data_IF_847681831582
#
_entry.id   IF_847681831582
#
_cell.length_a   1.000
_cell.length_b   1.000
_cell.length_c   1.000
_cell.angle_alpha   90.00
_cell.angle_beta   90.00
_cell.angle_gamma   90.00
#
_symmetry.space_group_name_H-M   'P 1'
#
loop_
_entity.id
_entity.type
_entity.pdbx_description
1 polymer ?
#
# COMPACT_ATOMS: atom_id res chain seq x y z
N UNK A 1 14.19 42.05 -19.09
CA UNK A 1 14.25 41.90 -17.79
C UNK A 1 12.13 42.42 -17.64
N UNK A 2 11.45 43.20 -18.19
CA UNK A 2 10.30 44.24 -18.14
C UNK A 2 8.98 42.86 -18.02
N UNK A 3 9.17 41.72 -19.55
CA UNK A 3 8.08 40.84 -19.32
C UNK A 3 8.21 39.44 -18.01
N UNK A 4 8.96 39.34 -17.60
CA UNK A 4 9.55 38.25 -16.74
C UNK A 4 8.49 38.74 -15.12
N UNK A 5 9.17 40.26 -14.83
CA UNK A 5 8.45 40.58 -13.82
C UNK A 5 6.49 40.37 -13.66
N UNK A 6 6.40 40.71 -14.92
CA UNK A 6 4.64 40.79 -14.82
C UNK A 6 4.25 39.21 -15.22
N UNK A 7 5.10 38.46 -15.53
CA UNK A 7 4.43 37.12 -15.49
C UNK A 7 4.58 36.61 -13.99
N UNK A 8 5.55 36.81 -13.65
CA UNK A 8 6.05 36.76 -11.84
C UNK A 8 4.86 37.21 -10.90
N UNK A 9 4.53 39.01 -10.92
CA UNK A 9 3.66 39.50 -10.12
C UNK A 9 1.99 38.83 -10.87
N UNK A 10 1.98 37.99 -12.04
CA UNK A 10 0.68 37.30 -12.24
C UNK A 10 0.94 35.95 -11.62
N UNK A 11 1.87 35.31 -11.18
CA UNK A 11 1.97 34.26 -10.04
C UNK A 11 1.61 34.78 -9.43
N UNK A 12 1.91 35.83 -8.57
CA UNK A 12 1.58 36.06 -7.06
C UNK A 12 0.65 36.69 -7.02
N UNK A 13 -0.43 37.13 -7.66
CA UNK A 13 -1.99 37.54 -7.07
C UNK A 13 -2.29 36.65 -7.52
N UNK A 14 -2.26 35.35 -8.30
CA UNK A 14 -2.85 33.99 -8.07
C UNK A 14 -3.19 33.22 -6.81
N UNK A 15 -1.48 33.61 -6.03
CA UNK A 15 -1.54 33.06 -5.11
C UNK A 15 -2.00 33.52 -3.61
N UNK A 16 -2.26 34.53 -4.33
CA UNK A 16 -2.81 35.74 -2.96
C UNK A 16 -4.71 35.47 -3.28
N UNK A 17 -5.24 35.14 -4.05
CA UNK A 17 -6.98 35.13 -4.25
C UNK A 17 -6.95 34.17 -3.70
N UNK A 18 -6.21 33.07 -3.90
CA UNK A 18 -6.52 31.46 -2.97
C UNK A 18 -6.45 31.07 -1.50
N UNK A 19 -6.15 32.69 -0.98
CA UNK A 19 -5.86 32.46 0.50
C UNK A 19 -6.88 32.81 1.36
N UNK A 20 -7.85 33.02 0.83
CA UNK A 20 -8.76 33.60 1.39
C UNK A 20 -9.95 32.34 2.32
N UNK A 21 -9.47 31.19 1.89
CA UNK A 21 -10.09 30.30 3.33
C UNK A 21 -9.62 29.21 4.19
N UNK A 22 -9.84 29.53 5.20
CA UNK A 22 -8.74 29.02 6.67
C UNK A 22 -8.49 27.62 6.12
N UNK A 23 -7.40 27.65 5.16
CA UNK A 23 -6.38 26.15 4.76
C UNK A 23 -5.23 26.42 6.15
N UNK A 24 -5.13 25.34 6.61
CA UNK A 24 -4.05 25.23 7.82
C UNK A 24 -3.12 24.97 7.04
N UNK A 25 -2.35 26.36 6.96
CA UNK A 25 -1.09 26.57 6.00
C UNK A 25 0.28 26.14 6.31
N UNK A 26 -0.03 25.06 6.74
CA UNK A 26 1.77 24.18 6.64
C UNK A 26 2.27 24.64 5.57
N UNK A 27 3.84 25.23 5.40
CA UNK A 27 4.82 24.74 4.51
C UNK A 27 5.29 24.27 4.65
N UNK A 28 6.06 23.03 3.44
CA UNK A 28 6.77 21.99 3.73
C UNK A 28 8.21 22.44 3.30
N UNK A 29 9.36 22.62 4.26
CA UNK A 29 10.24 22.46 3.29
C UNK A 29 11.21 21.57 2.73
N UNK A 30 11.97 21.24 1.98
CA UNK A 30 12.71 20.01 1.41
C UNK A 30 13.71 20.58 0.80
N UNK A 31 14.79 20.09 0.84
CA UNK A 31 16.03 19.47 0.59
C UNK A 31 16.02 18.65 -1.12
N UNK A 32 16.71 18.48 -1.64
CA UNK A 32 17.02 17.97 -2.96
C UNK A 32 18.14 17.53 -3.70
N UNK A 33 18.62 16.63 -4.51
CA UNK A 33 19.23 16.37 -5.00
C UNK A 33 19.08 15.48 -6.32
N UNK A 34 20.14 15.26 -7.10
CA UNK A 34 20.25 14.53 -7.99
C UNK A 34 21.36 14.44 -9.15
N UNK A 35 20.85 14.07 -10.51
CA UNK A 35 21.66 14.15 -10.90
C UNK A 35 21.14 14.97 -12.88
N UNK A 36 21.70 15.72 -13.47
CA UNK A 36 21.31 16.48 -14.12
C UNK A 36 22.30 15.75 -15.63
N UNK A 37 21.39 15.35 -16.39
CA UNK A 37 21.68 14.92 -17.78
C UNK A 37 21.57 15.74 -19.03
N UNK A 38 22.39 16.70 -19.38
CA UNK A 38 22.16 17.71 -20.37
C UNK A 38 22.87 17.89 -21.61
N UNK A 39 21.83 18.17 -22.29
CA UNK A 39 21.94 17.97 -23.69
C UNK A 39 21.37 19.21 -24.21
N UNK A 40 22.47 19.28 -25.52
CA UNK A 40 22.13 20.71 -26.34
C UNK A 40 22.70 20.43 -27.55
N UNK A 41 22.64 21.53 -28.25
CA UNK A 41 22.85 21.57 -30.16
C UNK A 41 24.04 22.40 -30.40
N UNK A 42 24.78 22.05 -31.07
CA UNK A 42 26.02 23.29 -31.13
C UNK A 42 26.16 23.19 -32.76
N UNK A 43 25.86 23.79 -33.59
CA UNK A 43 25.99 23.51 -34.88
C UNK A 43 25.47 23.03 -35.94
N UNK A 44 24.33 21.85 -35.27
CA UNK A 44 23.82 20.80 -35.93
C UNK A 44 23.91 19.53 -35.54
N UNK A 45 24.99 20.09 -34.63
CA UNK A 45 25.29 18.53 -33.45
C UNK A 45 24.86 18.55 -32.68
N UNK A 46 24.20 17.13 -32.13
CA UNK A 46 23.81 16.89 -30.46
C UNK A 46 24.70 16.41 -29.75
N UNK A 47 25.28 17.67 -28.75
CA UNK A 47 25.80 16.84 -27.69
C UNK A 47 25.71 15.73 -26.16
N UNK A 48 26.46 14.84 -26.36
CA UNK A 48 26.10 13.71 -25.66
C UNK A 48 25.94 14.20 -24.30
N UNK A 49 25.20 13.85 -23.48
CA UNK A 49 24.90 14.29 -21.97
C UNK A 49 25.98 13.17 -20.85
N UNK A 50 26.11 14.21 -20.17
CA UNK A 50 27.54 14.11 -18.90
C UNK A 50 26.65 13.71 -17.55
N UNK A 51 26.32 13.40 -17.14
CA UNK A 51 25.75 13.33 -15.44
C UNK A 51 26.45 13.98 -14.87
N UNK A 52 25.85 15.19 -14.02
CA UNK A 52 26.23 15.92 -12.98
C UNK A 52 26.02 16.32 -12.01
N UNK A 53 26.60 16.74 -10.74
CA UNK A 53 25.50 16.37 -9.65
C UNK A 53 24.80 18.17 -9.40
N UNK A 54 23.07 18.09 -9.06
CA UNK A 54 22.35 19.14 -8.60
C UNK A 54 22.00 19.13 -6.93
N UNK A 55 21.73 19.94 -6.77
CA UNK A 55 21.41 20.32 -5.03
C UNK A 55 20.54 21.78 -5.17
N UNK A 56 19.46 21.66 -4.24
CA UNK A 56 18.49 22.80 -3.70
C UNK A 56 17.27 22.32 -2.72
N UNK A 57 16.75 23.89 -2.79
CA UNK A 57 15.73 23.49 -1.02
C UNK A 57 14.38 24.61 -2.39
N UNK A 58 13.52 24.10 -1.86
CA UNK A 58 12.01 24.33 -1.86
C UNK A 58 11.23 24.32 -1.29
N UNK A 59 10.40 25.64 -1.66
CA UNK A 59 8.68 25.70 -0.33
C UNK A 59 7.97 24.71 -0.63
N UNK A 60 7.34 23.93 -0.62
CA UNK A 60 5.59 23.85 -0.86
C UNK A 60 4.41 24.21 -0.04
N UNK A 61 3.84 24.95 -0.77
CA UNK A 61 2.37 25.13 -0.18
C UNK A 61 1.25 24.68 -0.34
N UNK A 62 0.73 23.72 0.01
CA UNK A 62 -0.63 23.16 -0.09
C UNK A 62 -1.79 23.64 0.01
N UNK A 63 -2.53 24.20 -1.52
CA UNK A 63 -3.62 24.80 -1.65
C UNK A 63 -5.10 24.01 -1.36
N UNK A 64 -4.95 23.02 -2.26
CA UNK A 64 -6.19 22.05 -1.98
C UNK A 64 -6.08 20.53 -1.56
N UNK A 65 -6.92 19.76 -1.69
CA UNK A 65 -6.30 18.47 -1.10
C UNK A 65 -5.17 17.66 -1.77
N UNK A 66 -5.67 17.80 -3.06
CA UNK A 66 -4.41 17.39 -3.98
C UNK A 66 -3.70 18.48 -4.79
N UNK A 67 -3.23 19.49 -4.81
CA UNK A 67 -3.02 20.56 -5.50
C UNK A 67 -2.11 21.52 -4.29
N UNK A 68 -0.77 21.42 -5.06
CA UNK A 68 0.40 21.63 -4.05
C UNK A 68 0.93 22.88 -4.88
N UNK A 69 1.78 24.37 -4.33
CA UNK A 69 2.90 24.40 -5.07
C UNK A 69 3.90 24.76 -4.35
N UNK A 70 4.94 24.45 -5.46
CA UNK A 70 6.26 24.54 -5.14
C UNK A 70 6.75 25.98 -5.29
N UNK A 71 7.59 26.50 -4.73
CA UNK A 71 9.34 27.42 -5.24
C UNK A 71 10.34 27.16 -4.40
N UNK A 72 11.39 26.60 -5.21
CA UNK A 72 12.51 26.50 -5.31
C UNK A 72 13.92 27.19 -5.46
N UNK A 73 14.91 27.04 -5.39
CA UNK A 73 16.32 27.28 -5.80
C UNK A 73 17.45 26.43 -5.87
N UNK A 74 17.97 25.89 -7.25
CA UNK A 74 18.98 24.98 -7.36
C UNK A 74 20.26 25.09 -7.97
N UNK A 75 21.31 24.73 -7.04
CA UNK A 75 22.21 25.03 -7.50
C UNK A 75 22.82 23.70 -8.79
N UNK A 76 23.22 23.85 -10.06
CA UNK A 76 23.52 22.76 -10.92
C UNK A 76 25.02 22.83 -11.55
N UNK A 77 25.38 21.66 -11.75
CA UNK A 77 25.99 21.50 -12.45
C UNK A 77 25.67 20.68 -14.02
N UNK A 78 26.43 21.14 -14.92
CA UNK A 78 26.04 20.58 -16.38
C UNK A 78 27.15 20.37 -16.93
N UNK A 79 27.06 19.33 -18.08
CA UNK A 79 27.92 18.98 -18.78
C UNK A 79 27.75 17.93 -20.05
N UNK A 80 28.08 18.50 -20.97
CA UNK A 80 27.88 17.67 -22.50
C UNK A 80 29.05 17.39 -23.22
N UNK A 81 29.11 16.48 -23.88
CA UNK A 81 30.51 16.15 -24.72
C UNK A 81 30.38 16.68 -26.07
N UNK A 82 31.28 17.31 -26.80
CA UNK A 82 31.29 17.56 -27.66
C UNK A 82 32.03 17.01 -28.64
N UNK A 83 33.11 15.91 -28.17
CA UNK A 83 34.50 15.03 -28.69
C UNK A 83 34.64 14.13 -27.77
N UNK A 84 35.24 13.09 -28.04
CA UNK A 84 36.22 12.37 -27.50
C UNK A 84 37.12 13.26 -26.19
N UNK A 85 37.79 14.81 -26.75
CA UNK A 85 38.19 15.19 -25.99
C UNK A 85 37.91 16.78 -25.34
N UNK A 86 36.64 16.63 -25.81
CA UNK A 86 35.97 18.30 -25.77
C UNK A 86 34.46 18.08 -25.17
N UNK A 87 34.30 19.06 -23.95
CA UNK A 87 33.34 18.84 -23.19
C UNK A 87 33.23 20.27 -22.42
N UNK A 88 31.94 21.03 -23.26
CA UNK A 88 31.17 21.85 -22.71
C UNK A 88 30.51 21.64 -20.76
N UNK A 89 31.35 22.41 -20.04
CA UNK A 89 30.77 22.54 -18.67
C UNK A 89 29.58 24.08 -18.75
N UNK A 90 29.19 23.46 -17.83
CA UNK A 90 28.09 24.80 -17.05
C UNK A 90 27.90 24.54 -16.05
N UNK A 91 28.19 25.55 -14.76
CA UNK A 91 27.55 25.56 -13.39
C UNK A 91 26.58 26.93 -13.13
N UNK A 92 25.66 26.86 -12.01
CA UNK A 92 24.79 28.09 -12.20
C UNK A 92 23.63 27.82 -11.25
N UNK A 93 22.91 28.62 -10.97
CA UNK A 93 22.01 28.84 -9.98
C UNK A 93 19.82 28.76 -10.92
N UNK A 94 19.11 28.14 -10.26
CA UNK A 94 17.95 28.16 -10.84
C UNK A 94 16.86 28.48 -10.04
N UNK A 95 15.64 29.29 -10.54
CA UNK A 95 14.41 29.52 -9.71
C UNK A 95 13.80 28.39 -10.28
N UNK A 96 12.99 28.21 -9.52
CA UNK A 96 11.85 26.71 -9.88
C UNK A 96 9.90 27.25 -9.45
N UNK A 97 9.33 27.63 -10.07
CA UNK A 97 7.81 27.53 -9.63
C UNK A 97 7.04 26.73 -10.42
N UNK A 98 5.99 26.41 -9.39
CA UNK A 98 5.40 25.84 -10.22
C UNK A 98 3.67 25.06 -9.97
N UNK A 99 2.88 24.74 -10.00
CA UNK A 99 2.08 23.73 -9.47
C UNK A 99 2.26 22.32 -9.59
N UNK A 100 2.31 21.57 -8.77
CA UNK A 100 2.17 19.69 -8.48
C UNK A 100 1.05 19.77 -8.06
N UNK A 101 0.34 18.42 -8.57
CA UNK A 101 -0.76 17.58 -8.29
C UNK A 101 -0.65 16.50 -7.29
N UNK A 102 -0.75 16.00 -6.26
CA UNK A 102 -0.85 14.33 -5.87
C UNK A 102 -2.41 13.53 -5.92
N UNK A 103 -1.71 12.55 -5.82
CA UNK A 103 -2.48 11.41 -5.93
C UNK A 103 -1.88 10.42 -5.24
N UNK A 104 -2.19 9.65 -4.23
CA UNK A 104 -1.46 8.69 -3.19
C UNK A 104 -0.39 9.05 -3.05
N UNK A 105 0.43 8.28 -3.31
CA UNK A 105 2.16 7.78 -3.73
C UNK A 105 2.74 8.68 -4.46
N UNK A 106 2.08 9.19 -5.75
CA UNK A 106 2.57 9.97 -6.60
C UNK A 106 2.52 11.36 -7.24
N UNK A 107 3.14 12.42 -7.37
CA UNK A 107 2.78 13.54 -8.14
C UNK A 107 3.74 13.88 -8.98
N UNK A 108 2.41 14.80 -9.95
CA UNK A 108 2.83 14.90 -11.30
C UNK A 108 3.11 16.58 -11.15
N UNK A 109 4.40 17.33 -12.21
CA UNK A 109 4.49 18.69 -11.69
C UNK A 109 4.80 19.22 -13.24
N UNK A 110 4.41 20.42 -13.09
CA UNK A 110 5.08 21.66 -13.93
C UNK A 110 5.19 22.85 -13.64
N UNK A 111 7.06 23.51 -13.88
CA UNK A 111 7.06 24.10 -13.02
C UNK A 111 8.05 25.21 -14.48
N UNK A 112 7.63 26.66 -14.11
CA UNK A 112 8.60 27.18 -14.96
C UNK A 112 10.11 27.91 -14.17
N UNK A 113 11.16 27.47 -14.85
CA UNK A 113 12.50 27.72 -14.36
C UNK A 113 13.37 28.68 -15.38
N UNK A 114 13.63 29.59 -13.76
CA UNK A 114 14.50 30.94 -14.56
C UNK A 114 16.09 30.26 -14.17
N UNK A 115 17.07 29.67 -15.36
CA UNK A 115 18.47 29.87 -15.37
C UNK A 115 19.31 30.14 -15.71
N UNK A 116 20.18 30.75 -14.57
CA UNK A 116 21.29 31.22 -14.69
C UNK A 116 23.20 30.57 -14.52
N UNK A 117 23.56 30.40 -15.58
CA UNK A 117 24.91 29.93 -15.84
C UNK A 117 26.07 31.02 -15.93
N UNK A 118 26.71 30.69 -13.98
CA UNK A 118 27.75 31.58 -13.77
C UNK A 118 29.05 31.02 -14.55
N UNK A 119 29.27 29.95 -14.77
CA UNK A 119 30.75 29.57 -15.38
C UNK A 119 29.67 28.72 -16.96
N UNK A 120 30.43 29.09 -17.76
CA UNK A 120 30.22 28.34 -18.66
C UNK A 120 31.57 27.91 -20.20
N UNK A 121 31.71 27.21 -20.31
CA UNK A 121 33.34 26.93 -21.00
C UNK A 121 33.69 25.77 -21.56
N UNK A 122 33.92 25.38 -22.55
CA UNK A 122 34.98 24.25 -23.77
C UNK A 122 36.09 23.82 -22.69
N UNK A 123 36.26 22.83 -22.01
CA UNK A 123 37.03 21.92 -21.41
C UNK A 123 37.58 21.18 -22.62
N UNK A 124 38.75 21.09 -22.18
CA UNK A 124 40.09 19.99 -23.55
C UNK A 124 40.56 19.23 -22.38
N UNK A 125 40.35 17.75 -22.53
CA UNK A 125 40.87 16.83 -22.16
C UNK A 125 41.84 16.40 -23.04
N UNK A 126 43.37 16.90 -22.88
CA UNK A 126 44.24 16.35 -23.86
C UNK A 126 44.96 14.89 -22.68
N UNK A 127 45.59 14.28 -23.22
CA UNK A 127 46.38 13.18 -22.15
C UNK A 127 47.58 13.97 -21.43
N UNK A 128 48.12 14.89 -21.81
CA UNK A 128 48.61 16.08 -20.76
C UNK A 128 47.72 16.53 -20.25
N UNK A 129 48.09 16.60 -18.52
CA UNK A 129 46.82 16.76 -17.15
C UNK A 129 46.40 18.81 -17.52
N UNK A 130 47.28 19.68 -18.53
CA UNK A 130 47.12 21.25 -18.74
C UNK A 130 45.67 21.19 -19.72
N UNK A 131 44.99 21.39 -18.95
CA UNK A 131 43.14 22.40 -19.04
C UNK A 131 43.39 23.35 -19.57
N UNK A 132 43.63 23.05 -20.78
CA UNK A 132 43.80 24.68 -21.92
C UNK A 132 42.24 24.80 -21.49
N UNK A 133 41.35 25.83 -20.68
CA UNK A 133 40.25 26.38 -20.83
C UNK A 133 40.45 27.61 -22.31
N UNK A 134 38.76 27.12 -23.11
CA UNK A 134 39.19 27.98 -24.16
C UNK A 134 38.58 29.39 -23.67
N UNK A 135 37.75 30.54 -24.44
CA UNK A 135 37.44 31.29 -23.56
C UNK A 135 36.03 31.69 -22.70
N UNK A 136 35.52 32.00 -21.46
CA UNK A 136 34.53 31.60 -21.03
C UNK A 136 33.60 32.09 -22.07
N UNK A 137 32.47 31.72 -22.35
CA UNK A 137 31.05 31.98 -22.89
C UNK A 137 30.58 33.22 -21.53
N UNK A 138 30.15 34.60 -22.23
CA UNK A 138 29.27 34.83 -21.43
C UNK A 138 28.01 34.49 -20.88
N UNK A 139 28.02 34.85 -19.41
CA UNK A 139 26.59 34.45 -18.68
C UNK A 139 25.80 33.77 -19.44
N UNK A 140 25.24 32.62 -18.99
CA UNK A 140 23.62 32.22 -20.14
C UNK A 140 22.69 32.47 -19.26
N UNK A 141 21.77 33.19 -19.42
CA UNK A 141 20.11 33.21 -19.06
C UNK A 141 19.53 32.39 -19.64
N UNK A 142 18.51 32.17 -19.38
CA UNK A 142 17.65 30.72 -20.21
C UNK A 142 15.86 30.38 -18.88
N UNK A 143 14.73 30.71 -19.87
CA UNK A 143 13.46 30.58 -19.18
C UNK A 143 13.58 28.79 -19.92
N UNK A 144 12.74 27.99 -18.89
CA UNK A 144 12.59 26.06 -19.70
C UNK A 144 11.00 26.12 -18.48
N UNK A 145 10.95 24.96 -19.34
CA UNK A 145 9.78 24.51 -18.99
C UNK A 145 10.11 22.99 -17.97
N UNK A 146 10.27 23.28 -17.11
CA UNK A 146 10.30 21.45 -16.41
C UNK A 146 8.90 20.57 -16.07
N UNK A 147 8.89 19.58 -16.56
CA UNK A 147 7.53 18.67 -16.42
C UNK A 147 8.23 16.95 -15.56
N UNK A 148 7.67 16.56 -14.83
CA UNK A 148 7.99 15.86 -13.91
C UNK A 148 7.56 14.89 -13.53
N UNK A 149 7.78 13.77 -12.52
CA UNK A 149 6.92 13.02 -11.85
C UNK A 149 7.52 12.52 -10.60
N UNK A 150 7.17 12.84 -9.36
CA UNK A 150 7.52 11.82 -7.90
C UNK A 150 6.93 10.78 -7.03
N UNK A 151 7.72 9.79 -6.73
CA UNK A 151 7.13 9.06 -6.00
C UNK A 151 7.37 9.24 -4.43
N UNK A 152 6.66 8.90 -3.18
CA UNK A 152 7.07 9.35 -2.47
C UNK A 152 7.68 7.85 -2.02
N UNK A 153 8.57 7.36 -1.20
CA UNK A 153 9.05 6.32 -0.61
C UNK A 153 9.27 6.05 0.92
N UNK A 154 8.70 7.41 1.80
CA UNK A 154 9.09 7.41 3.09
C UNK A 154 8.16 8.55 3.12
N UNK A 155 7.32 8.83 4.46
CA UNK A 155 6.55 10.28 4.65
C UNK A 155 7.54 11.65 4.30
N UNK A 156 9.05 11.48 4.36
CA UNK A 156 10.15 12.16 4.31
C UNK A 156 10.44 12.27 2.95
N UNK A 157 10.97 11.02 2.27
CA UNK A 157 11.53 10.51 1.42
C UNK A 157 10.87 10.19 0.07
N UNK A 158 11.12 11.17 -1.18
CA UNK A 158 10.49 10.67 -2.21
C UNK A 158 11.61 10.97 -3.48
N UNK A 159 11.85 9.89 -3.95
CA UNK A 159 12.13 9.51 -6.11
C UNK A 159 11.46 11.10 -7.23
N UNK A 160 12.15 11.40 -7.18
CA UNK A 160 11.78 12.33 -8.56
C UNK A 160 12.37 11.86 -10.24
N UNK A 161 12.00 12.18 -10.63
CA UNK A 161 12.24 12.39 -12.48
C UNK A 161 12.03 13.78 -13.51
N UNK A 162 12.21 14.22 -14.25
CA UNK A 162 11.88 15.32 -14.81
C UNK A 162 12.79 15.84 -15.76
N UNK A 163 11.98 16.59 -16.72
CA UNK A 163 12.54 17.04 -17.75
C UNK A 163 12.17 18.53 -18.26
N UNK A 164 13.52 19.15 -18.06
CA UNK A 164 13.79 20.78 -18.65
C UNK A 164 14.05 20.97 -20.01
N UNK A 165 13.10 21.64 -20.52
CA UNK A 165 13.35 22.02 -22.05
C UNK A 165 13.58 24.00 -22.19
N UNK A 166 14.41 24.29 -22.84
CA UNK A 166 14.92 25.47 -22.74
C UNK A 166 13.25 25.77 -23.68
N UNK A 167 13.28 26.89 -24.17
CA UNK A 167 12.27 28.29 -24.46
C UNK A 167 12.81 29.40 -25.32
N UNK A 168 13.78 29.31 -25.93
CA UNK A 168 14.89 30.28 -26.92
C UNK A 168 15.11 29.74 -27.94
N UNK A 169 14.60 28.48 -28.99
CA UNK A 169 14.55 27.68 -29.67
C UNK A 169 15.52 26.64 -29.92
N UNK A 170 16.57 26.75 -28.96
CA UNK A 170 17.73 25.80 -29.48
C UNK A 170 17.32 24.60 -28.69
N UNK A 171 17.88 23.46 -29.40
CA UNK A 171 17.04 21.79 -29.19
C UNK A 171 18.32 21.53 -27.79
N UNK A 172 17.83 22.27 -26.82
CA UNK A 172 18.48 22.05 -25.30
C UNK A 172 17.73 21.51 -24.37
N UNK A 173 17.86 19.94 -23.88
CA UNK A 173 17.11 19.64 -22.70
C UNK A 173 17.66 19.22 -21.34
N UNK A 174 17.10 19.32 -20.10
CA UNK A 174 17.83 18.87 -19.05
C UNK A 174 17.05 17.18 -18.79
N UNK A 175 17.62 16.43 -18.52
CA UNK A 175 16.79 15.09 -17.87
C UNK A 175 17.61 15.05 -16.45
N UNK A 176 16.57 15.15 -15.20
CA UNK A 176 17.09 14.84 -13.87
C UNK A 176 16.55 13.42 -13.67
N UNK A 177 17.39 12.99 -12.28
CA UNK A 177 16.93 11.97 -11.36
C UNK A 177 17.40 12.50 -10.56
N UNK A 178 16.48 12.27 -8.91
CA UNK A 178 16.99 12.65 -8.05
C UNK A 178 16.15 12.21 -6.34
N UNK A 179 16.58 12.40 -5.59
CA UNK A 179 16.26 12.68 -4.18
C UNK A 179 15.67 13.81 -3.37
N UNK A 180 14.41 13.78 -2.99
CA UNK A 180 13.81 14.74 -2.09
C UNK A 180 13.84 14.33 -0.84
N UNK A 181 13.99 15.06 0.27
CA UNK A 181 13.54 15.07 1.58
C UNK A 181 12.92 16.11 1.93
N UNK A 182 11.96 15.69 2.66
CA UNK A 182 10.80 16.63 3.41
C UNK A 182 11.16 16.83 4.27
N UNK A 183 11.72 18.51 5.28
CA UNK A 183 11.59 18.39 6.33
C UNK A 183 10.21 18.49 7.48
N UNK A 184 10.41 18.88 8.37
CA UNK A 184 9.14 19.14 9.65
C UNK A 184 8.18 17.71 9.58
N UNK A 185 7.47 17.72 10.82
CA UNK A 185 6.44 16.64 10.67
C UNK A 185 5.44 17.08 9.59
N UNK A 186 5.85 16.38 8.15
CA UNK A 186 4.58 16.63 7.17
C UNK A 186 3.64 15.43 8.40
N UNK A 187 2.16 16.15 8.28
CA UNK A 187 1.23 14.74 9.01
C UNK A 187 0.49 14.64 7.42
N UNK A 188 1.74 13.78 6.75
CA UNK A 188 1.13 13.36 5.93
C UNK A 188 0.25 11.89 6.45
N UNK A 189 -0.76 12.48 5.97
CA UNK A 189 -1.39 11.00 6.30
C UNK A 189 -1.15 10.05 5.75
N UNK A 190 -1.06 8.77 6.01
CA UNK A 190 -0.26 7.73 5.41
C UNK A 190 -1.69 7.18 3.99
N UNK A 191 -1.04 6.92 3.09
CA UNK A 191 -2.13 6.64 1.90
C UNK A 191 -3.01 5.31 2.66
N UNK A 192 -3.98 5.15 1.71
CA UNK A 192 -5.01 4.04 2.27
C UNK A 192 -4.17 2.92 2.09
N UNK A 193 -3.52 2.91 1.11
CA UNK A 193 -2.06 1.39 0.86
C UNK A 193 -1.68 1.20 1.78
N UNK A 194 -0.88 1.96 2.78
CA UNK A 194 -0.16 2.21 3.28
C UNK A 194 -0.62 1.94 4.83
N UNK A 195 -1.93 2.26 5.38
CA UNK A 195 -2.34 2.05 6.64
C UNK A 195 -2.71 0.48 6.53
N UNK A 196 -3.37 -0.21 5.02
CA UNK A 196 -3.83 -1.16 4.98
C UNK A 196 -2.42 -2.48 5.43
N UNK A 197 -1.39 -2.09 4.44
CA UNK A 197 0.05 -2.93 4.50
C UNK A 197 0.56 -3.14 6.12
N UNK A 198 0.63 -2.06 6.66
CA UNK A 198 0.72 -1.67 8.28
C UNK A 198 0.13 -2.44 9.42
N UNK A 199 -1.15 -2.57 8.51
CA UNK A 199 -2.12 -2.88 9.51
C UNK A 199 -2.49 -4.38 9.54
N UNK A 200 -1.95 -5.21 8.01
CA UNK A 200 -1.72 -6.84 7.79
C UNK A 200 -0.70 -6.96 7.95
N UNK A 201 0.34 -6.41 8.72
CA UNK A 201 1.75 -6.81 8.87
C UNK A 201 1.68 -6.80 10.49
N UNK A 202 0.68 -5.99 11.08
CA UNK A 202 0.61 -6.01 13.10
C UNK A 202 0.10 -7.27 12.69
N UNK A 203 -0.74 -7.55 11.81
CA UNK A 203 -2.36 -8.67 12.03
C UNK A 203 -1.79 -9.82 11.96
N UNK A 204 -0.90 -9.97 11.22
CA UNK A 204 0.38 -11.39 11.06
C UNK A 204 1.23 -11.75 12.02
N UNK A 205 1.91 -10.70 12.84
CA UNK A 205 2.94 -10.72 13.93
C UNK A 205 1.86 -11.44 15.02
N UNK A 206 0.30 -10.29 15.17
CA UNK A 206 -0.44 -10.63 16.32
C UNK A 206 -0.80 -12.21 16.25
N UNK A 207 -0.93 -12.49 15.13
CA UNK A 207 -1.96 -13.74 15.12
C UNK A 207 -0.57 -14.93 15.02
N UNK A 208 0.70 -15.19 14.89
CA UNK A 208 1.68 -16.14 14.99
C UNK A 208 1.59 -15.83 16.30
N UNK A 209 2.01 -15.19 16.61
CA UNK A 209 2.54 -15.20 18.43
C UNK A 209 1.14 -15.74 19.36
N UNK A 210 -0.16 -15.01 18.73
CA UNK A 210 -1.75 -15.60 19.27
C UNK A 210 -1.84 -16.81 19.13
N UNK A 211 -2.82 -16.94 19.06
CA UNK A 211 -4.26 -17.77 19.25
C UNK A 211 -5.23 -17.49 18.06
N UNK A 212 -5.45 -19.06 17.44
CA UNK A 212 -6.47 -19.55 16.14
C UNK A 212 -7.61 -19.68 16.45
N UNK A 213 -8.90 -19.94 17.29
CA UNK A 213 -10.01 -20.56 17.07
C UNK A 213 -10.54 -20.39 16.13
N UNK A 214 -11.37 -21.62 16.23
CA UNK A 214 -12.03 -22.20 14.74
C UNK A 214 -13.35 -22.75 15.18
N UNK A 215 -14.26 -21.94 14.45
CA UNK A 215 -15.41 -21.89 14.90
C UNK A 215 -16.78 -23.48 13.82
N UNK A 216 -16.40 -24.33 14.88
CA UNK A 216 -17.19 -25.08 14.27
C UNK A 216 -19.20 -24.74 14.68
N UNK A 217 -20.01 -25.31 13.60
CA UNK A 217 -21.16 -25.64 13.05
C UNK A 217 -21.59 -26.10 14.42
N UNK A 218 -22.81 -25.09 15.33
CA UNK A 218 -23.40 -26.20 16.09
C UNK A 218 -25.57 -25.14 16.09
N UNK A 219 -26.03 -25.75 15.14
CA UNK A 219 -27.59 -25.19 14.81
C UNK A 219 -28.55 -25.97 16.00
N UNK A 220 -28.13 -25.82 17.22
CA UNK A 220 -29.32 -26.33 18.09
C UNK A 220 -30.39 -25.93 17.96
N UNK A 221 -30.82 -24.47 17.75
CA UNK A 221 -32.16 -24.04 17.24
C UNK A 221 -32.77 -24.89 16.02
N UNK A 222 -32.54 -24.49 15.38
CA UNK A 222 -32.96 -25.05 14.27
C UNK A 222 -33.31 -26.65 14.43
N UNK A 223 -32.28 -27.59 14.95
CA UNK A 223 -32.64 -28.85 15.45
C UNK A 223 -33.69 -29.03 16.77
N UNK A 224 -34.14 -28.19 17.48
CA UNK A 224 -34.83 -28.37 18.49
C UNK A 224 -36.05 -28.12 17.67
N UNK A 225 -36.10 -26.77 16.88
CA UNK A 225 -37.29 -26.33 15.75
C UNK A 225 -37.89 -27.61 15.23
N UNK A 226 -37.06 -28.45 14.86
CA UNK A 226 -37.54 -29.67 13.49
C UNK A 226 -38.02 -30.62 14.60
N UNK A 227 -37.28 -30.73 15.78
CA UNK A 227 -37.68 -31.82 17.15
C UNK A 227 -39.66 -31.55 17.27
N UNK A 228 -39.45 -30.37 17.61
CA UNK A 228 -40.89 -29.82 18.41
C UNK A 228 -42.06 -30.01 16.82
N UNK A 229 -41.21 -29.80 15.63
CA UNK A 229 -42.81 -29.74 15.06
C UNK A 229 -42.48 -31.45 14.60
N UNK A 230 -42.05 -32.09 15.13
CA UNK A 230 -42.72 -33.91 14.94
C UNK A 230 -41.44 -34.38 13.45
N UNK A 231 -40.70 -33.68 13.32
CA UNK A 231 -39.45 -34.14 12.10
C UNK A 231 -38.11 -34.70 12.44
N UNK A 232 -38.70 -35.71 13.62
CA UNK A 232 -37.08 -36.24 14.09
C UNK A 232 -36.36 -36.85 13.14
N UNK A 233 -36.44 -37.22 12.03
CA UNK A 233 -35.60 -37.74 11.00
C UNK A 233 -34.69 -37.01 10.68
N UNK A 234 -35.53 -35.64 9.95
CA UNK A 234 -34.80 -34.35 9.40
C UNK A 234 -33.86 -33.88 9.98
N UNK A 235 -34.41 -34.15 11.91
CA UNK A 235 -33.21 -33.32 12.51
C UNK A 235 -31.67 -34.27 12.82
N UNK A 236 -31.98 -35.41 13.09
CA UNK A 236 -31.09 -35.96 13.27
C UNK A 236 -30.54 -36.36 11.85
N UNK A 237 -30.57 -36.21 10.69
CA UNK A 237 -30.29 -36.21 9.63
C UNK A 237 -29.06 -34.69 9.58
N UNK A 238 -29.61 -33.80 9.63
CA UNK A 238 -28.76 -32.73 10.19
C UNK A 238 -27.96 -32.77 11.12
N UNK A 239 -28.29 -32.81 12.00
CA UNK A 239 -27.23 -33.17 13.55
C UNK A 239 -26.19 -34.28 13.03
N UNK A 240 -26.18 -35.44 12.10
CA UNK A 240 -25.08 -36.31 11.79
C UNK A 240 -24.35 -35.72 10.25
N UNK A 241 -24.99 -34.57 9.89
CA UNK A 241 -24.12 -33.85 8.70
C UNK A 241 -23.02 -32.78 9.25
N UNK A 242 -23.81 -31.97 10.08
CA UNK A 242 -23.05 -31.11 11.41
C UNK A 242 -21.82 -31.69 11.62
N UNK A 243 -22.04 -33.26 12.20
CA UNK A 243 -20.87 -34.02 13.00
C UNK A 243 -19.97 -34.09 12.16
N UNK A 244 -20.24 -34.43 10.92
CA UNK A 244 -19.17 -35.06 9.82
C UNK A 244 -18.37 -33.97 9.01
N UNK A 245 -19.39 -32.74 8.95
CA UNK A 245 -18.77 -31.49 8.64
C UNK A 245 -17.42 -31.11 9.58
N UNK A 246 -18.14 -30.98 10.45
CA UNK A 246 -17.34 -30.92 11.93
C UNK A 246 -16.03 -31.08 12.51
N UNK A 247 -16.24 -32.72 12.29
CA UNK A 247 -15.36 -33.37 12.10
C UNK A 247 -13.81 -33.22 11.20
N UNK A 248 -14.33 -32.87 9.79
CA UNK A 248 -13.72 -32.95 8.98
C UNK A 248 -12.87 -31.72 9.13
N UNK A 249 -13.16 -30.74 9.24
CA UNK A 249 -12.32 -28.83 9.86
C UNK A 249 -11.51 -29.36 10.84
N UNK A 250 -12.10 -30.17 11.88
CA UNK A 250 -11.11 -31.06 12.64
C UNK A 250 -10.03 -31.37 12.49
N UNK A 251 -10.26 -32.47 11.54
CA UNK A 251 -8.97 -32.97 11.04
C UNK A 251 -7.99 -31.99 10.28
N UNK A 252 -8.68 -31.34 9.27
CA UNK A 252 -7.85 -30.58 8.42
C UNK A 252 -7.02 -29.18 9.77
N UNK A 253 -7.33 -28.64 10.15
CA UNK A 253 -6.69 -27.80 10.93
C UNK A 253 -5.69 -28.65 11.52
N UNK A 254 -5.90 -29.55 12.26
CA UNK A 254 -4.82 -30.50 13.10
C UNK A 254 -4.22 -30.96 12.68
N UNK A 255 -3.97 -31.54 11.23
CA UNK A 255 -3.30 -31.96 10.26
C UNK A 255 -2.29 -30.72 9.48
N UNK A 256 -3.04 -30.00 9.24
CA UNK A 256 -2.21 -29.21 7.99
C UNK A 256 -2.07 -27.43 8.43
N UNK A 257 -2.49 -27.24 9.81
CA UNK A 257 -2.27 -25.84 9.99
C UNK A 257 -1.12 -25.77 11.38
N UNK A 258 -0.07 -24.88 11.16
CA UNK A 258 0.77 -24.69 12.14
C UNK A 258 1.38 -23.55 12.33
N UNK A 259 0.45 -23.04 12.04
CA UNK A 259 1.33 -21.27 11.74
C UNK A 259 0.96 -20.67 13.38
N UNK A 260 0.13 -21.21 14.07
CA UNK A 260 -0.30 -20.54 15.42
C UNK A 260 -0.49 -21.54 16.30
N UNK A 261 -1.23 -21.51 17.31
CA UNK A 261 -2.13 -22.34 18.34
C UNK A 261 -3.33 -22.40 18.18
N UNK A 262 -3.85 -23.49 17.86
CA UNK A 262 -5.47 -23.95 17.49
C UNK A 262 -6.13 -24.49 18.69
N UNK A 263 -7.55 -23.56 18.65
CA UNK A 263 -8.59 -24.67 19.43
C UNK A 263 -9.85 -24.34 18.70
N UNK A 264 -10.60 -25.66 19.18
CA UNK A 264 -12.06 -25.50 18.37
C UNK A 264 -12.84 -24.68 19.24
N UNK A 265 -14.09 -24.06 19.13
CA UNK A 265 -15.55 -24.14 19.90
C UNK A 265 -16.73 -24.50 18.97
N UNK A 266 -17.95 -24.07 19.63
CA UNK A 266 -19.31 -24.37 19.08
C UNK A 266 -19.67 -22.71 18.85
N UNK A 267 -20.66 -22.70 17.59
CA UNK A 267 -20.83 -21.50 17.24
C UNK A 267 -21.69 -20.59 17.84
N UNK A 268 -22.20 -22.01 19.02
CA UNK A 268 -23.18 -20.94 20.06
C UNK A 268 -22.80 -19.65 21.08
N UNK A 269 -21.18 -20.42 21.26
CA UNK A 269 -20.19 -19.59 22.21
C UNK A 269 -19.36 -18.23 21.89
N UNK A 270 -20.15 -18.20 20.41
CA UNK A 270 -19.54 -17.14 20.23
C UNK A 270 -19.55 -15.51 20.73
N UNK A 271 -20.29 -15.69 21.55
CA UNK A 271 -20.29 -14.28 22.58
C UNK A 271 -19.71 -14.38 23.67
N UNK A 272 -19.40 -15.35 24.51
CA UNK A 272 -18.35 -16.33 24.81
C UNK A 272 -16.88 -15.86 24.33
N UNK A 273 -16.67 -15.72 23.36
CA UNK A 273 -15.79 -15.97 22.93
C UNK A 273 -15.15 -13.96 22.82
N UNK A 274 -16.00 -13.41 21.98
CA UNK A 274 -16.25 -12.07 21.77
C UNK A 274 -15.86 -10.66 23.59
N UNK A 275 -16.08 -11.90 24.32
CA UNK A 275 -15.91 -11.26 25.64
C UNK A 275 -14.71 -11.97 26.60
N UNK A 276 -13.94 -12.87 26.06
CA UNK A 276 -12.95 -13.20 26.45
C UNK A 276 -13.17 -14.50 27.37
N UNK A 277 -14.15 -14.65 27.82
CA UNK A 277 -14.74 -16.12 28.41
C UNK A 277 -14.51 -17.17 28.20
N UNK A 278 -13.30 -17.68 27.96
CA UNK A 278 -12.91 -18.98 27.46
C UNK A 278 -12.89 -20.32 27.92
N UNK A 279 -13.50 -20.30 29.20
CA UNK A 279 -12.97 -21.63 30.39
C UNK A 279 -14.39 -22.39 30.07
N UNK A 280 -14.08 -23.62 29.60
CA UNK A 280 -15.50 -24.69 29.78
C UNK A 280 -15.88 -24.92 28.40
N UNK A 281 -15.08 -23.97 26.93
CA UNK A 281 -15.85 -23.82 25.99
C UNK A 281 -15.01 -24.08 24.85
N UNK A 282 -13.52 -24.07 25.02
CA UNK A 282 -12.57 -24.69 24.19
C UNK A 282 -12.21 -26.50 24.21
N UNK A 283 -11.88 -26.43 23.09
CA UNK A 283 -11.38 -27.93 22.58
C UNK A 283 -9.80 -28.02 21.74
N UNK A 284 -9.81 -28.94 22.59
CA UNK A 284 -8.21 -29.05 22.12
C UNK A 284 -7.72 -29.87 20.20
N UNK A 285 -7.12 -30.19 19.38
CA UNK A 285 -6.64 -31.01 18.54
C UNK A 285 -7.67 -32.36 18.60
N UNK A 286 -7.33 -32.84 19.85
CA UNK A 286 -7.99 -34.25 19.94
C UNK A 286 -9.35 -34.13 20.35
N UNK A 287 -9.63 -32.99 20.63
CA UNK A 287 -11.68 -32.66 21.19
C UNK A 287 -11.53 -32.90 22.32
N UNK A 288 -10.42 -32.62 23.19
CA UNK A 288 -10.57 -32.79 24.89
C UNK A 288 -11.12 -31.48 25.55
N UNK A 289 -12.43 -31.26 26.10
CA UNK A 289 -12.61 -30.27 26.67
C UNK A 289 -11.78 -29.16 27.79
N UNK A 290 -11.40 -28.20 27.27
CA UNK A 290 -10.47 -27.34 28.16
C UNK A 290 -10.83 -26.47 29.27
N UNK A 291 -10.89 -26.84 30.33
CA UNK A 291 -11.30 -26.27 31.28
C UNK A 291 -10.65 -25.19 32.28
N UNK A 292 -9.80 -24.92 31.98
CA UNK A 292 -8.84 -23.54 32.70
C UNK A 292 -8.28 -23.07 31.18
N UNK A 293 -7.76 -21.80 31.82
CA UNK A 293 -7.55 -20.90 30.17
C UNK A 293 -6.28 -20.16 30.47
N UNK A 294 -5.56 -20.44 31.70
CA UNK A 294 -5.01 -19.14 32.26
C UNK A 294 -3.82 -19.34 31.33
N UNK A 295 -3.50 -20.25 31.21
CA UNK A 295 -2.00 -20.31 29.84
C UNK A 295 -2.61 -19.33 28.86
N UNK A 296 -3.52 -19.00 28.59
CA UNK A 296 -4.32 -18.57 27.53
C UNK A 296 -4.21 -16.89 27.10
N UNK A 297 -4.27 -16.86 28.77
CA UNK A 297 -4.74 -14.84 29.02
C UNK A 297 -3.54 -14.17 28.56
N UNK A 298 -3.79 -12.81 27.62
CA UNK A 298 -2.65 -11.85 27.66
C UNK A 298 -2.41 -12.30 25.90
N UNK A 299 -2.79 -13.54 25.23
CA UNK A 299 -2.75 -13.90 23.77
C UNK A 299 -3.63 -13.27 23.08
N UNK A 300 -3.47 -12.62 21.95
CA UNK A 300 -3.78 -12.40 20.76
C UNK A 300 -4.78 -13.51 20.23
N UNK A 301 -6.04 -12.90 19.88
CA UNK A 301 -7.05 -14.09 19.33
C UNK A 301 -7.63 -13.33 18.48
N UNK A 302 -7.74 -14.65 17.31
CA UNK A 302 -8.21 -14.84 16.47
C UNK A 302 -9.42 -15.67 15.88
N UNK A 303 -9.75 -15.50 14.78
CA UNK A 303 -11.03 -17.05 15.01
C UNK A 303 -10.80 -17.34 13.25
N UNK A 304 -11.21 -18.25 13.28
CA UNK A 304 -11.49 -19.10 12.00
C UNK A 304 -12.83 -19.56 11.69
N UNK A 305 -13.65 -19.67 10.48
CA UNK A 305 -14.85 -20.17 10.15
C UNK A 305 -14.70 -20.33 8.79
N UNK A 306 -15.48 -21.20 8.09
CA UNK A 306 -16.11 -21.79 7.23
C UNK A 306 -17.15 -21.05 6.35
N UNK A 307 -17.13 -19.56 6.30
CA UNK A 307 -18.35 -18.68 5.93
C UNK A 307 -18.05 -18.12 4.42
N UNK A 308 -19.07 -16.90 4.01
CA UNK A 308 -18.78 -16.15 2.98
C UNK A 308 -17.69 -15.35 3.07
N UNK A 309 -16.98 -14.95 2.41
CA UNK A 309 -16.07 -13.72 2.54
C UNK A 309 -16.48 -12.38 2.12
N UNK A 310 -16.30 -11.54 3.17
CA UNK A 310 -17.18 -10.44 3.58
C UNK A 310 -16.35 -9.36 2.73
N UNK A 311 -17.00 -7.82 3.04
CA UNK A 311 -16.14 -6.95 2.06
C UNK A 311 -14.63 -6.60 2.96
N UNK A 312 -14.16 -5.88 1.88
CA UNK A 312 -13.00 -5.30 2.96
C UNK A 312 -13.36 -4.20 3.63
N UNK A 313 -13.43 -4.03 4.99
CA UNK A 313 -13.82 -2.71 5.23
C UNK A 313 -13.37 -1.66 5.68
N UNK A 314 -12.06 -1.68 5.30
CA UNK A 314 -10.73 -0.93 5.37
C UNK A 314 -11.13 0.59 4.14
N UNK A 315 -11.62 -0.15 3.41
CA UNK A 315 -11.92 0.82 2.08
C UNK A 315 -12.65 2.26 2.78
N UNK A 316 -13.44 2.11 4.25
CA UNK A 316 -14.30 2.68 4.18
C UNK A 316 -13.90 3.91 5.69
N UNK A 317 -12.97 3.73 6.59
CA UNK A 317 -12.11 4.28 7.59
C UNK A 317 -12.55 5.84 7.38
N UNK A 318 -13.09 6.44 8.59
CA UNK A 318 -13.53 7.86 8.74
C UNK A 318 -12.85 8.70 10.00
N UNK A 319 -12.43 7.48 11.01
CA UNK A 319 -11.69 7.86 12.15
C UNK A 319 -11.55 6.78 13.11
N UNK A 320 -10.25 7.08 14.24
CA UNK A 320 -10.57 6.23 15.27
C UNK A 320 -11.18 7.00 16.50
N UNK A 321 -11.65 6.35 17.12
CA UNK A 321 -12.52 6.95 18.13
C UNK A 321 -12.10 5.84 19.61
N UNK A 322 -11.13 6.84 20.54
CA UNK A 322 -10.79 6.33 21.70
C UNK A 322 -11.89 6.23 22.54
N UNK A 323 -12.54 4.50 22.90
CA UNK A 323 -13.34 4.33 23.88
C UNK A 323 -11.87 4.02 25.37
N UNK A 324 -12.31 4.55 26.45
CA UNK A 324 -11.64 4.30 27.44
C UNK A 324 -12.63 3.11 28.15
N UNK A 325 -12.33 1.64 28.27
CA UNK A 325 -12.87 0.82 28.51
C UNK A 325 -12.44 0.58 30.40
N UNK A 326 -12.94 -0.49 31.31
CA UNK A 326 -12.82 -0.71 32.94
C UNK A 326 -11.48 -1.61 33.14
N UNK A 327 -10.79 -2.23 31.89
CA UNK A 327 -9.60 -3.08 32.03
C UNK A 327 -8.58 -2.29 31.64
N UNK A 328 -7.24 -2.53 31.83
CA UNK A 328 -6.24 -2.84 31.15
C UNK A 328 -5.97 -3.26 30.19
N UNK A 329 -6.87 -3.90 29.56
CA UNK A 329 -7.44 -4.35 27.98
C UNK A 329 -8.01 -3.80 27.12
N UNK A 330 -8.73 -2.98 27.85
CA UNK A 330 -9.96 -1.97 27.04
C UNK A 330 -10.10 -0.84 26.30
N UNK A 331 -8.24 -0.36 25.84
CA UNK A 331 -8.48 0.83 25.03
C UNK A 331 -9.37 0.27 23.64
N UNK A 332 -10.51 0.36 23.65
CA UNK A 332 -11.67 0.02 22.67
C UNK A 332 -11.72 1.03 21.43
N UNK A 333 -10.70 1.00 20.27
CA UNK A 333 -11.37 1.96 18.97
C UNK A 333 -12.92 1.43 18.23
N UNK A 334 -13.45 1.67 18.46
CA UNK A 334 -15.08 1.33 17.84
C UNK A 334 -15.13 1.78 16.24
N UNK A 335 -14.97 1.49 15.46
CA UNK A 335 -14.88 1.82 14.24
C UNK A 335 -16.26 1.51 13.28
N UNK A 336 -17.00 2.39 12.94
CA UNK A 336 -18.61 2.11 11.96
C UNK A 336 -18.30 1.75 10.34
N UNK A 337 -19.04 1.30 9.56
CA UNK A 337 -18.42 0.79 8.49
C UNK A 337 -20.05 1.03 7.35
N UNK A 338 -19.99 1.49 6.08
CA UNK A 338 -21.08 1.32 5.04
C UNK A 338 -20.23 0.78 3.92
N UNK A 339 -21.76 -0.45 3.10
CA UNK A 339 -21.44 -1.55 2.37
C UNK A 339 -21.26 -0.92 0.72
N UNK A 340 -20.53 -2.16 0.12
CA UNK A 340 -20.12 -1.82 -1.41
C UNK A 340 -21.11 -3.50 -2.14
N UNK A 341 -20.39 -3.47 -3.13
CA UNK A 341 -20.75 -4.63 -4.20
C UNK A 341 -20.80 -5.97 -3.52
N UNK A 342 -21.45 -6.80 -3.35
CA UNK A 342 -21.40 -8.46 -2.59
C UNK A 342 -21.45 -9.66 -3.66
N UNK A 343 -19.69 -9.45 -3.92
CA UNK A 343 -19.35 -10.85 -4.37
C UNK A 343 -19.39 -11.91 -3.40
N UNK A 344 -20.01 -12.66 -2.92
CA UNK A 344 -19.82 -13.61 -1.85
C UNK A 344 -19.22 -15.05 -2.18
N UNK A 345 -17.97 -15.51 -2.12
CA UNK A 345 -18.04 -16.76 -1.71
C UNK A 345 -17.75 -17.86 -0.60
N UNK A 346 -17.64 -19.03 -1.07
CA UNK A 346 -17.33 -20.04 0.57
C UNK A 346 -15.72 -20.27 -0.01
N UNK A 347 -15.36 -19.96 1.79
CA UNK A 347 -13.78 -19.89 1.85
C UNK A 347 -13.85 -20.04 3.98
N UNK A 348 -12.58 -20.63 3.77
CA UNK A 348 -11.99 -20.28 5.57
C UNK A 348 -11.59 -18.91 5.17
N UNK A 349 -12.29 -18.63 6.46
CA UNK A 349 -11.85 -16.68 6.94
C UNK A 349 -11.63 -16.70 8.09
N UNK A 350 -10.50 -16.11 8.09
CA UNK A 350 -9.62 -15.40 9.71
C UNK A 350 -10.08 -14.04 9.46
N UNK A 351 -10.65 -13.99 11.20
CA UNK A 351 -11.32 -12.57 11.91
C UNK A 351 -10.61 -12.31 13.48
N UNK A 352 -10.90 -10.85 13.25
CA UNK A 352 -10.39 -10.87 14.95
C UNK A 352 -11.34 -11.12 16.29
N UNK A 353 -10.73 -11.53 17.32
CA UNK A 353 -12.15 -11.65 18.36
C UNK A 353 -13.62 -11.21 18.12
N UNK A 354 -13.60 -9.59 17.67
CA UNK A 354 -14.74 -9.21 17.47
C UNK A 354 -15.70 -9.59 16.18
N UNK A 355 -15.01 -10.74 15.21
CA UNK A 355 -15.89 -11.29 14.54
C UNK A 355 -15.15 -10.42 13.20
N UNK A 356 -14.62 -9.27 12.93
CA UNK A 356 -14.34 -8.45 11.71
C UNK A 356 -12.92 -9.55 11.10
N UNK A 357 -13.66 -9.60 9.96
CA UNK A 357 -12.69 -10.03 9.06
C UNK A 357 -11.03 -9.20 8.53
N UNK A 358 -10.27 -10.16 8.55
CA UNK A 358 -8.97 -9.75 8.35
C UNK A 358 -8.94 -9.21 7.24
N UNK A 359 -8.09 -8.14 6.36
CA UNK A 359 -8.14 -7.29 5.50
C UNK A 359 -7.06 -7.93 4.52
N UNK A 360 -7.07 -7.25 2.89
CA UNK A 360 -6.02 -7.41 2.57
C UNK A 360 -5.04 -6.40 2.94
N UNK A 361 -3.50 -6.70 2.65
CA UNK A 361 -2.99 -7.73 1.43
C UNK A 361 -2.74 -8.83 2.51
N UNK A 362 -2.74 -9.07 3.53
CA UNK A 362 -2.78 -10.90 4.61
C UNK A 362 -3.53 -11.41 3.84
N UNK A 363 -3.23 -12.63 3.54
CA UNK A 363 -4.07 -13.86 2.99
C UNK A 363 -5.09 -14.15 4.27
N UNK A 364 -6.27 -13.61 4.50
CA UNK A 364 -7.47 -13.60 5.15
C UNK A 364 -8.41 -14.81 4.63
N UNK A 365 -8.24 -15.61 3.60
CA UNK A 365 -9.24 -16.39 2.96
C UNK A 365 -8.66 -17.49 2.20
N UNK A 366 -8.88 -18.50 2.68
CA UNK A 366 -8.84 -19.69 1.74
C UNK A 366 -9.96 -19.87 0.72
N UNK A 367 -10.00 -20.34 -0.53
CA UNK A 367 -11.56 -20.33 -1.15
C UNK A 367 -11.39 -21.74 -0.84
N UNK A 368 -12.78 -22.47 -0.32
CA UNK A 368 -13.53 -23.84 -0.57
C UNK A 368 -14.53 -24.10 -1.13
N UNK A 369 -13.84 -24.84 -2.37
CA UNK A 369 -14.56 -25.00 -3.39
C UNK A 369 -15.40 -26.75 -2.87
N UNK A 370 -16.55 -26.14 -2.69
CA UNK A 370 -16.98 -27.17 -2.25
C UNK A 370 -17.89 -28.12 -3.80
N UNK A 371 -17.51 -29.51 -3.36
CA UNK A 371 -17.88 -30.36 -4.28
C UNK A 371 -19.34 -29.55 -5.27
N UNK A 372 -19.68 -29.08 -5.63
CA UNK A 372 -20.71 -28.71 -6.73
C UNK A 372 -21.48 -30.14 -7.06
N UNK A 373 -20.33 -30.39 -7.82
CA UNK A 373 -20.64 -31.73 -8.96
C UNK A 373 -21.79 -32.94 -8.35
N UNK A 374 -21.83 -32.81 -6.58
CA UNK A 374 -22.86 -33.54 -5.88
C UNK A 374 -24.03 -33.31 -5.85
N UNK A 375 -24.49 -32.06 -6.42
CA UNK A 375 -25.75 -31.09 -6.17
C UNK A 375 -26.61 -31.07 -7.25
N UNK A 376 -25.72 -31.05 -8.61
CA UNK A 376 -26.03 -30.24 -9.96
C UNK A 376 -25.58 -31.15 -11.07
N UNK A 377 -26.13 -32.35 -11.26
CA UNK A 377 -25.59 -33.49 -12.65
C UNK A 377 -25.47 -32.78 -13.78
N UNK A 378 -26.48 -32.14 -13.81
CA UNK A 378 -27.15 -31.52 -15.11
C UNK A 378 -25.46 -30.15 -15.79
N UNK A 379 -24.66 -29.95 -14.26
CA UNK A 379 -23.91 -29.20 -14.50
C UNK A 379 -22.61 -29.73 -16.01
N UNK A 380 -22.58 -31.21 -15.40
CA UNK A 380 -21.61 -31.91 -16.10
C UNK A 380 -21.89 -32.36 -17.94
N UNK A 381 -23.42 -32.47 -18.03
CA UNK A 381 -23.19 -32.60 -19.47
C UNK A 381 -22.57 -30.85 -20.60
N UNK A 382 -22.99 -29.77 -20.08
CA UNK A 382 -22.28 -28.98 -20.69
C UNK A 382 -21.25 -28.22 -20.37
N UNK A 383 -20.78 -28.88 -19.17
CA UNK A 383 -19.73 -28.01 -19.05
C UNK A 383 -17.67 -29.29 -19.86
N UNK A 384 -18.53 -30.67 -19.30
CA UNK A 384 -17.80 -31.58 -19.73
C UNK A 384 -16.85 -31.75 -21.04
N UNK A 385 -17.72 -30.92 -22.25
CA UNK A 385 -17.07 -30.66 -23.84
C UNK A 385 -16.28 -29.81 -23.66
N UNK A 386 -15.94 -29.06 -22.64
CA UNK A 386 -15.24 -27.32 -23.37
C UNK A 386 -13.77 -27.31 -22.18
N UNK A 387 -14.19 -28.02 -20.94
CA UNK A 387 -13.18 -27.86 -19.47
C UNK A 387 -12.72 -28.95 -19.00
N UNK A 388 -12.28 -30.35 -19.72
CA UNK A 388 -12.15 -31.57 -19.31
C UNK A 388 -10.93 -31.51 -19.19
N UNK A 389 -9.66 -31.29 -19.46
CA UNK A 389 -8.35 -31.39 -18.10
C UNK A 389 -8.47 -30.72 -16.80
N UNK A 390 -9.06 -30.03 -16.78
CA UNK A 390 -9.06 -28.53 -15.09
C UNK A 390 -9.96 -29.19 -14.07
N UNK A 391 -10.89 -30.11 -14.58
CA UNK A 391 -11.95 -30.52 -13.58
C UNK A 391 -11.18 -31.55 -12.73
N UNK A 392 -10.50 -32.27 -12.88
CA UNK A 392 -10.25 -33.54 -12.55
C UNK A 392 -9.40 -32.81 -11.50
N UNK A 393 -8.86 -32.30 -11.32
CA UNK A 393 -8.03 -31.36 -9.97
C UNK A 393 -9.03 -30.55 -9.28
N UNK A 394 -10.63 -30.75 -8.66
CA UNK A 394 -11.12 -29.99 -8.34
C UNK A 394 -11.63 -30.40 -6.88
N UNK A 395 -11.12 -31.77 -6.63
CA UNK A 395 -11.58 -32.53 -5.48
C UNK A 395 -10.59 -31.59 -4.52
N UNK A 396 -10.99 -30.34 -4.31
CA UNK A 396 -10.27 -29.80 -3.11
C UNK A 396 -10.92 -29.87 -1.75
N UNK A 397 -10.10 -31.57 -1.12
CA UNK A 397 -10.05 -32.04 0.38
C UNK A 397 -9.96 -30.66 1.07
N UNK A 398 -10.95 -30.47 2.67
CA UNK A 398 -10.70 -29.28 2.88
C UNK A 398 -9.41 -28.95 3.76
N UNK A 399 -8.19 -29.81 3.77
CA UNK A 399 -6.91 -30.67 4.10
C UNK A 399 -6.31 -29.06 3.13
N UNK A 400 -6.47 -29.51 2.02
CA UNK A 400 -5.90 -28.55 1.07
C UNK A 400 -6.27 -26.89 0.99
N UNK A 401 -7.23 -27.03 1.46
CA UNK A 401 -7.43 -25.06 1.71
C UNK A 401 -6.94 -24.22 2.72
N UNK A 402 -7.06 -25.51 3.61
CA UNK A 402 -6.11 -25.40 5.34
C UNK A 402 -4.39 -25.26 5.31
N UNK A 403 -3.66 -26.69 4.63
CA UNK A 403 -2.36 -26.29 3.91
C UNK A 403 -2.13 -24.84 3.21
N UNK A 404 -2.96 -24.41 2.28
CA UNK A 404 -2.84 -23.17 1.60
C UNK A 404 -2.68 -21.78 2.17
N UNK A 405 -3.83 -22.07 3.09
CA UNK A 405 -4.15 -20.78 4.35
C UNK A 405 -2.35 -20.82 5.32
N UNK A 406 -2.40 -21.96 5.63
CA UNK A 406 -0.83 -22.09 6.60
C UNK A 406 0.34 -21.30 5.42
N UNK A 407 0.73 -22.12 4.44
CA UNK A 407 1.56 -22.15 3.57
C UNK A 407 1.56 -20.44 3.24
N UNK A 408 0.47 -19.74 3.57
CA UNK A 408 0.48 -18.04 2.61
C UNK A 408 0.74 -17.26 3.44
N UNK A 409 0.11 -17.89 4.95
CA UNK A 409 0.71 -16.76 6.08
C UNK A 409 1.92 -16.85 6.82
N UNK A 410 2.36 -18.07 6.56
CA UNK A 410 4.21 -18.53 6.82
C UNK A 410 4.76 -17.69 5.74
N UNK A 411 4.41 -17.80 4.69
CA UNK A 411 5.18 -17.09 3.15
C UNK A 411 5.11 -15.32 3.57
N UNK A 412 4.25 -15.15 4.10
CA UNK A 412 3.48 -13.28 4.53
C UNK A 412 4.73 -13.08 5.52
N UNK A 413 4.35 -13.64 6.67
CA UNK A 413 5.53 -13.45 7.84
C UNK A 413 6.88 -13.69 7.59
N UNK A 414 7.58 -14.81 6.61
CA UNK A 414 8.94 -14.72 6.68
C UNK A 414 9.22 -13.61 5.44
N UNK A 415 8.55 -13.22 4.80
CA UNK A 415 8.56 -12.03 3.81
C UNK A 415 8.95 -10.31 5.20
N UNK A 416 8.44 -10.49 6.18
CA UNK A 416 8.36 -9.27 7.33
C UNK A 416 8.86 -9.35 8.04
N UNK A 417 9.47 -10.42 8.25
CA UNK A 417 10.38 -10.90 9.42
C UNK A 417 12.28 -10.98 9.10
N UNK A 418 11.94 -10.35 7.24
CA UNK A 418 13.43 -10.05 6.81
C UNK A 418 13.87 -8.56 6.47
#
# INVERSE_FOLDING_TARGET
MRPFLSFLLILFISISISAQEKADSSFNIQLFSGLDFYSTEINGEQLKPIARPSIGFSLERKTKSSFTYALGVQYFRRAARYSPSVRLEEAGLELIAGPRYRTGDFAFFVNGVYSTATTRAFENRTESDYYSSRPELSPYSAIRIQIGAEVNLMPQISLFVNRSIVLDGNNSYVNQFGIKYTFGNSSRTPTYRRIRINAAQRQIMELSEGLLLVRLKNPEASIEVMRKAGRSDKADKLERKIDEQNQLVRSAFASEYNFSKVYFFFSQHSDSVRKGKLDGILYDENFNLIRNTDSLEGLNIFTAEFGEVGQDTLRYYDSESYGHGETAFSNKSSTRYYGGTKASFNAIVISDQEFNQLSRPFPYYSRWLKPTFKQHPEVLVVGCVLVSPLILFLNHKLEISVRRLNDRLTKYYNRQSK
#
